data_IF_583691762205
#
_entry.id   IF_583691762205
#
_cell.length_a   1.000
_cell.length_b   1.000
_cell.length_c   1.000
_cell.angle_alpha   90.00
_cell.angle_beta   90.00
_cell.angle_gamma   90.00
#
_symmetry.space_group_name_H-M   'P 1'
#
loop_
_entity.id
_entity.type
_entity.pdbx_description
1 polymer ?
#
# COMPACT_ATOMS: atom_id res chain seq x y z
N UNK A 1 27.54 36.66 -2.06
CA UNK A 1 27.28 35.05 -2.65
C UNK A 1 27.03 34.30 -2.09
N UNK A 2 28.30 33.91 -0.94
CA UNK A 2 27.81 32.53 -0.18
C UNK A 2 27.06 32.55 0.92
N UNK A 3 26.80 34.15 1.72
CA UNK A 3 25.09 33.98 2.45
C UNK A 3 23.92 33.55 1.43
N UNK A 4 23.63 33.61 0.14
CA UNK A 4 22.72 33.33 -0.55
C UNK A 4 22.37 31.66 -0.19
N UNK A 5 23.67 31.12 -0.60
CA UNK A 5 24.12 29.72 -0.90
C UNK A 5 23.32 29.54 0.40
N UNK A 6 23.93 29.46 1.77
CA UNK A 6 23.57 29.18 2.55
C UNK A 6 21.80 29.20 3.51
N UNK A 7 21.63 30.24 2.73
CA UNK A 7 20.14 30.59 2.94
C UNK A 7 19.37 29.70 2.22
N UNK A 8 19.86 29.70 0.99
CA UNK A 8 18.91 28.83 -0.36
C UNK A 8 19.54 27.12 0.21
N UNK A 9 20.43 26.88 1.11
CA UNK A 9 20.83 25.69 1.31
C UNK A 9 19.55 24.95 2.40
N UNK A 10 19.80 26.28 3.66
CA UNK A 10 18.62 26.07 4.63
C UNK A 10 17.10 26.01 4.21
N UNK A 11 16.59 26.78 3.37
CA UNK A 11 15.43 26.93 2.84
C UNK A 11 14.98 25.61 2.32
N UNK A 12 16.14 25.28 1.54
CA UNK A 12 15.79 23.52 0.73
C UNK A 12 15.92 22.21 2.09
N UNK A 13 16.57 22.06 2.94
CA UNK A 13 16.68 21.58 3.91
C UNK A 13 15.20 21.90 5.14
N UNK A 14 15.18 23.13 5.28
CA UNK A 14 13.48 23.34 5.69
C UNK A 14 12.26 22.72 5.16
N UNK A 15 12.07 22.83 3.76
CA UNK A 15 11.71 22.26 2.76
C UNK A 15 10.95 21.29 2.76
N UNK A 16 12.36 20.38 2.59
CA UNK A 16 12.29 19.05 2.48
C UNK A 16 11.96 18.43 3.98
N UNK A 17 12.04 18.95 5.30
CA UNK A 17 11.42 18.26 6.38
C UNK A 17 9.76 18.62 6.23
N UNK A 18 9.43 19.84 5.59
CA UNK A 18 8.02 19.74 5.64
C UNK A 18 7.16 19.25 5.08
N UNK A 19 7.71 19.10 4.05
CA UNK A 19 7.39 17.97 2.70
C UNK A 19 7.06 16.41 3.23
N UNK A 20 8.24 16.31 3.68
CA UNK A 20 8.27 14.43 4.36
C UNK A 20 7.25 14.49 5.57
N UNK A 21 7.08 15.34 6.80
CA UNK A 21 5.68 15.48 7.65
C UNK A 21 4.47 15.73 7.33
N UNK A 22 4.45 16.13 5.65
CA UNK A 22 2.80 16.22 5.09
C UNK A 22 2.47 14.27 4.46
N UNK A 23 3.79 14.12 3.74
CA UNK A 23 3.61 12.91 2.87
C UNK A 23 3.50 11.67 4.25
N UNK A 24 4.10 11.61 5.43
CA UNK A 24 3.45 10.59 6.48
C UNK A 24 2.09 11.44 7.23
N UNK A 25 1.44 12.53 7.33
CA UNK A 25 0.57 12.91 7.69
C UNK A 25 -0.73 12.64 6.97
N UNK A 26 -0.41 12.42 5.54
CA UNK A 26 -1.30 11.90 4.31
C UNK A 26 -1.28 10.33 4.35
N UNK A 27 -0.36 9.84 4.65
CA UNK A 27 -0.20 7.95 4.76
C UNK A 27 -1.20 7.68 6.13
N UNK A 28 -0.71 8.49 7.45
CA UNK A 28 -1.82 8.11 8.11
C UNK A 28 -3.07 8.75 8.11
N UNK A 29 -3.41 9.53 7.49
CA UNK A 29 -4.99 9.84 6.92
C UNK A 29 -5.35 9.00 6.33
N UNK A 30 -5.09 8.40 4.96
CA UNK A 30 -5.22 7.27 4.24
C UNK A 30 -5.42 5.85 5.74
N UNK A 31 -4.33 5.53 5.93
CA UNK A 31 -4.39 4.51 6.90
C UNK A 31 -5.48 4.38 8.26
N UNK A 32 -5.70 5.71 8.30
CA UNK A 32 -6.88 6.12 9.38
C UNK A 32 -8.24 5.70 8.61
N UNK A 33 -8.16 6.48 7.63
CA UNK A 33 -9.70 5.65 6.42
C UNK A 33 -9.70 4.53 6.08
N UNK A 34 -8.83 4.11 5.67
CA UNK A 34 -9.09 2.31 5.50
C UNK A 34 -9.51 1.38 7.29
N UNK A 35 -9.34 1.71 8.16
CA UNK A 35 -9.83 0.93 9.16
C UNK A 35 -11.09 1.43 9.48
N UNK A 36 -11.53 3.04 9.69
CA UNK A 36 -12.70 3.13 9.53
C UNK A 36 -13.28 2.08 8.58
N UNK A 37 -13.34 1.88 7.70
CA UNK A 37 -13.99 1.33 7.10
C UNK A 37 -13.68 -0.20 7.33
N UNK A 38 -12.57 -0.89 7.50
CA UNK A 38 -12.81 -1.92 8.02
C UNK A 38 -13.09 -2.45 9.16
N UNK A 39 -13.56 -1.37 10.57
CA UNK A 39 -14.05 -1.69 11.57
C UNK A 39 -15.69 -1.72 11.74
N UNK A 40 -16.15 -2.01 10.34
CA UNK A 40 -17.26 -1.84 9.99
C UNK A 40 -17.93 -3.84 9.77
N UNK A 41 -18.90 -3.96 10.41
CA UNK A 41 -19.18 -5.69 10.45
C UNK A 41 -19.42 -6.19 9.41
N UNK A 42 -19.88 -5.99 8.29
CA UNK A 42 -20.03 -6.15 7.45
C UNK A 42 -18.91 -6.13 5.74
N UNK A 43 -18.11 -4.98 5.94
CA UNK A 43 -16.54 -4.54 5.87
C UNK A 43 -15.72 -5.66 5.82
N UNK A 44 -15.52 -6.27 7.70
CA UNK A 44 -14.89 -7.16 8.44
C UNK A 44 -15.38 -8.22 7.39
N UNK A 45 -16.38 -8.98 7.89
CA UNK A 45 -16.81 -9.79 7.22
C UNK A 45 -16.65 -10.51 5.97
N UNK A 46 -16.63 -9.22 5.15
CA UNK A 46 -16.30 -9.33 3.59
C UNK A 46 -14.78 -9.38 3.34
N UNK A 47 -14.16 -8.60 3.91
CA UNK A 47 -12.73 -8.79 3.78
C UNK A 47 -12.08 -9.95 3.68
N UNK A 48 -12.66 -10.54 5.39
CA UNK A 48 -12.18 -11.98 5.99
C UNK A 48 -12.51 -13.12 4.55
N UNK A 49 -13.81 -12.96 4.30
CA UNK A 49 -14.21 -13.97 2.90
C UNK A 49 -13.62 -13.48 1.79
N UNK A 50 -13.70 -12.70 1.36
CA UNK A 50 -12.92 -12.17 -0.02
C UNK A 50 -11.23 -12.57 0.50
N UNK A 51 -10.61 -12.82 1.16
CA UNK A 51 -9.16 -13.40 1.78
C UNK A 51 -9.43 -14.58 1.14
N UNK A 52 -10.37 -15.65 1.81
CA UNK A 52 -10.19 -17.03 1.48
C UNK A 52 -10.84 -17.16 0.32
N UNK A 53 -11.95 -16.82 -0.46
CA UNK A 53 -12.48 -16.97 -1.70
C UNK A 53 -12.83 -15.97 -2.18
N UNK A 54 -11.98 -15.40 -3.51
CA UNK A 54 -12.31 -13.87 -4.36
C UNK A 54 -13.11 -13.95 -5.24
N UNK A 55 -13.05 -15.10 -6.29
CA UNK A 55 -13.95 -16.03 -7.06
C UNK A 55 -15.46 -16.11 -6.81
N UNK A 56 -15.14 -16.76 -5.56
CA UNK A 56 -16.77 -17.21 -5.36
C UNK A 56 -17.37 -16.16 -4.85
N UNK A 57 -17.00 -15.03 -4.85
CA UNK A 57 -18.50 -13.61 -3.98
C UNK A 57 -18.90 -13.75 -5.33
N UNK A 58 -20.16 -12.92 -5.13
CA UNK A 58 -20.91 -12.45 -5.55
C UNK A 58 -20.43 -11.05 -6.66
N UNK A 59 -20.82 -10.75 -7.79
CA UNK A 59 -20.19 -9.62 -8.43
C UNK A 59 -20.33 -8.14 -7.50
N UNK A 60 -21.55 -8.11 -6.83
CA UNK A 60 -21.61 -6.96 -5.67
C UNK A 60 -20.66 -7.09 -4.89
N UNK A 61 -20.15 -8.54 -4.08
CA UNK A 61 -19.15 -7.98 -2.83
C UNK A 61 -17.96 -8.03 -3.56
N UNK A 62 -17.28 -8.56 -5.24
CA UNK A 62 -15.96 -8.39 -5.37
C UNK A 62 -16.33 -7.01 -5.64
N UNK A 63 -16.80 -5.95 -5.74
CA UNK A 63 -16.82 -4.73 -6.70
C UNK A 63 -16.35 -4.29 -4.93
N UNK A 64 -17.22 -4.66 -4.03
CA UNK A 64 -16.78 -3.82 -2.19
C UNK A 64 -15.32 -4.49 -1.91
N UNK A 65 -15.23 -5.50 -1.94
CA UNK A 65 -13.58 -6.45 -1.78
C UNK A 65 -12.40 -5.79 -2.73
N UNK A 66 -12.84 -5.48 -3.46
CA UNK A 66 -12.29 -4.65 -4.58
C UNK A 66 -11.52 -3.07 -4.32
N UNK A 67 -12.03 -2.40 -3.39
CA UNK A 67 -12.31 -1.13 -2.83
C UNK A 67 -11.73 -1.23 -1.59
N UNK A 68 -11.65 -2.69 -0.85
CA UNK A 68 -11.08 -2.26 0.18
C UNK A 68 -9.39 -2.90 0.20
N UNK A 69 -9.61 -4.24 -0.48
CA UNK A 69 -7.86 -4.33 -0.39
C UNK A 69 -7.31 -3.72 -1.79
N UNK A 70 -8.14 -2.81 -2.44
CA UNK A 70 -7.49 -2.00 -3.86
C UNK A 70 -6.63 -1.16 -2.99
N UNK A 71 -7.50 -0.21 -2.11
CA UNK A 71 -7.20 0.78 -0.96
C UNK A 71 -5.40 0.47 -0.98
N UNK A 72 -5.71 -0.73 0.22
CA UNK A 72 -4.26 -1.09 1.01
C UNK A 72 -3.12 -1.34 -0.09
N UNK A 73 -3.82 -1.97 -1.30
CA UNK A 73 -2.47 -2.08 -2.31
C UNK A 73 -2.12 -0.60 -2.86
N UNK A 74 -2.96 0.07 -2.89
CA UNK A 74 -2.50 1.63 -3.50
C UNK A 74 -2.01 2.84 -2.25
N UNK A 75 -2.15 2.25 -0.88
CA UNK A 75 -1.34 3.18 0.15
C UNK A 75 0.30 1.93 -0.05
N UNK A 76 0.24 1.12 -0.78
CA UNK A 76 1.72 0.21 -0.48
C UNK A 76 2.51 0.49 -1.60
N UNK A 77 1.83 0.87 -2.97
CA UNK A 77 2.41 1.48 -3.88
C UNK A 77 2.76 2.84 -3.74
N UNK A 78 1.90 3.80 -2.90
CA UNK A 78 2.48 4.73 -2.70
C UNK A 78 3.55 5.21 -1.74
N UNK A 79 3.92 4.41 -0.86
CA UNK A 79 4.81 4.12 -0.11
C UNK A 79 6.37 4.25 -1.22
N UNK A 80 6.00 3.25 -1.94
CA UNK A 80 7.26 2.98 -2.77
C UNK A 80 7.09 3.77 -3.81
N UNK A 81 6.47 4.60 -3.92
CA UNK A 81 7.03 6.15 -4.99
C UNK A 81 7.32 7.02 -3.73
N UNK A 82 6.85 7.37 -2.40
CA UNK A 82 7.62 8.27 -1.75
C UNK A 82 9.19 7.33 -1.39
N UNK A 83 9.08 6.85 -1.30
CA UNK A 83 10.88 6.06 -1.13
C UNK A 83 11.51 6.72 -1.90
N UNK A 84 11.80 6.75 -3.77
CA UNK A 84 12.03 7.30 -4.33
C UNK A 84 12.49 8.62 -4.31
N UNK A 85 12.58 9.59 -3.26
CA UNK A 85 12.50 10.87 -3.45
C UNK A 85 12.78 11.44 -1.83
N UNK A 86 11.87 10.73 -1.32
CA UNK A 86 11.73 11.54 0.22
C UNK A 86 11.78 10.76 1.44
N UNK A 87 11.22 9.58 1.49
CA UNK A 87 11.08 8.84 2.61
C UNK A 87 12.22 8.02 3.34
N UNK A 88 12.02 7.93 4.38
CA UNK A 88 13.43 6.69 5.40
C UNK A 88 13.01 6.03 5.74
N UNK A 89 13.91 4.46 4.90
CA UNK A 89 13.35 2.92 5.06
C UNK A 89 12.54 2.33 5.65
N UNK A 90 12.74 2.44 7.08
CA UNK A 90 12.22 1.79 7.77
C UNK A 90 10.68 1.95 8.34
N UNK A 91 9.96 2.73 7.67
CA UNK A 91 8.93 2.77 7.39
C UNK A 91 8.17 1.97 6.39
N UNK A 92 8.79 1.73 5.48
CA UNK A 92 8.10 0.93 4.22
C UNK A 92 8.23 -0.14 4.11
N UNK A 93 9.10 -0.83 5.26
CA UNK A 93 9.32 -2.55 5.54
C UNK A 93 7.58 -2.55 6.67
N UNK A 94 7.24 -2.11 6.84
CA UNK A 94 5.83 -2.24 7.79
C UNK A 94 5.08 -2.63 6.82
N UNK A 95 4.78 -1.74 5.83
CA UNK A 95 3.97 -1.81 4.78
C UNK A 95 4.15 -3.03 3.98
N UNK A 96 5.30 -3.29 3.18
CA UNK A 96 5.49 -3.93 2.36
C UNK A 96 5.39 -5.44 3.16
N UNK A 97 5.80 -5.68 4.14
CA UNK A 97 5.37 -7.01 4.81
C UNK A 97 3.76 -7.26 4.93
N UNK A 98 2.89 -6.18 5.73
CA UNK A 98 1.42 -6.26 5.21
C UNK A 98 0.96 -6.56 3.76
N UNK A 99 1.64 -6.40 3.14
CA UNK A 99 1.10 -7.08 1.40
C UNK A 99 1.65 -8.32 1.27
N UNK A 100 2.72 -8.93 1.74
CA UNK A 100 3.36 -9.99 2.16
C UNK A 100 2.49 -10.85 2.54
N UNK A 101 1.92 -10.40 4.18
CA UNK A 101 0.94 -11.32 4.58
C UNK A 101 -0.38 -11.35 4.43
N UNK A 102 -1.17 -10.39 3.23
CA UNK A 102 -2.44 -10.52 2.76
C UNK A 102 -2.05 -11.50 1.30
N UNK A 103 -1.29 -11.38 0.58
CA UNK A 103 -0.94 -12.19 -0.54
C UNK A 103 -0.78 -13.74 0.10
N UNK A 104 -0.81 -14.02 1.21
CA UNK A 104 -0.29 -15.56 1.36
C UNK A 104 -2.11 -16.76 1.58
N UNK A 105 -3.01 -15.40 1.41
CA UNK A 105 -4.32 -16.06 1.54
C UNK A 105 -5.14 -16.08 -0.27
N UNK A 106 -4.97 -17.28 -0.23
CA UNK A 106 -5.73 -17.67 -1.87
C UNK A 106 -7.09 -16.52 -2.41
N UNK A 107 -7.84 -16.11 -1.84
CA UNK A 107 -8.19 -14.83 -2.55
C UNK A 107 -7.61 -13.94 -2.78
N UNK A 108 -6.31 -13.83 -1.62
CA UNK A 108 -6.03 -12.16 -2.64
C UNK A 108 -5.33 -12.41 -3.69
N UNK A 109 -4.80 -13.89 -3.86
CA UNK A 109 -4.12 -14.03 -5.22
C UNK A 109 -4.97 -13.92 -6.07
N UNK A 110 -6.12 -14.71 -5.97
CA UNK A 110 -7.19 -14.49 -7.15
C UNK A 110 -7.57 -13.15 -7.05
N UNK A 111 -7.73 -12.29 -6.46
CA UNK A 111 -7.75 -10.70 -6.59
C UNK A 111 -6.47 -10.42 -7.32
N UNK A 112 -5.34 -11.00 -7.51
CA UNK A 112 -3.93 -10.04 -7.84
C UNK A 112 -4.50 -10.40 -9.45
N UNK A 113 -4.64 -11.85 -9.40
CA UNK A 113 -4.43 -12.05 -10.54
C UNK A 113 -5.52 -11.99 -11.78
N UNK A 114 -6.65 -11.29 -11.44
CA UNK A 114 -7.97 -10.88 -11.94
C UNK A 114 -7.55 -9.28 -12.24
N UNK A 115 -7.00 -8.67 -11.22
CA UNK A 115 -6.26 -7.15 -11.36
C UNK A 115 -5.59 -6.42 -11.48
N UNK A 116 -4.85 -7.18 -11.47
CA UNK A 116 -2.97 -7.29 -11.77
C UNK A 116 -2.86 -5.69 -12.99
N UNK A 117 -3.59 -5.33 -14.17
CA UNK A 117 -3.92 -4.53 -15.28
C UNK A 117 -3.81 -3.59 -14.71
N UNK A 118 -4.38 -3.36 -12.91
CA UNK A 118 -4.91 -1.62 -12.85
C UNK A 118 -3.66 -0.89 -12.13
N UNK A 119 -2.45 -2.26 -12.04
CA UNK A 119 -1.25 -1.34 -11.63
C UNK A 119 -0.10 -1.16 -12.28
N UNK A 120 0.86 -0.25 -11.82
CA UNK A 120 2.27 -0.24 -12.68
C UNK A 120 2.80 -0.97 -12.92
N UNK A 121 4.10 -1.59 -14.03
CA UNK A 121 4.73 -2.45 -13.92
C UNK A 121 5.82 -2.81 -12.58
N UNK A 122 6.29 -1.76 -12.25
CA UNK A 122 7.23 -1.77 -10.69
C UNK A 122 6.48 -2.19 -9.73
N UNK A 123 5.24 -1.92 -9.68
CA UNK A 123 4.55 -2.71 -8.65
C UNK A 123 3.97 -3.72 -8.78
N UNK A 124 3.30 -4.19 -10.09
CA UNK A 124 3.12 -5.26 -9.98
C UNK A 124 4.70 -6.41 -10.04
N UNK A 125 6.40 -6.11 -10.64
CA UNK A 125 7.37 -6.52 -10.26
C UNK A 125 7.18 -6.88 -8.65
N UNK A 126 7.23 -6.03 -7.95
CA UNK A 126 7.29 -5.99 -6.13
C UNK A 126 5.97 -7.48 -6.10
N UNK A 127 5.45 -7.03 -6.00
CA UNK A 127 3.99 -8.36 -5.64
C UNK A 127 4.12 -9.24 -6.21
N UNK A 128 4.76 -9.80 -7.70
CA UNK A 128 5.47 -11.00 -8.25
C UNK A 128 6.69 -11.32 -7.75
N UNK A 129 7.42 -10.75 -6.78
CA UNK A 129 8.38 -10.87 -6.32
C UNK A 129 8.18 -11.62 -5.11
N UNK A 130 7.10 -10.81 -4.14
CA UNK A 130 6.66 -11.22 -2.80
C UNK A 130 6.13 -12.45 -3.22
N UNK A 131 5.00 -12.87 -4.14
CA UNK A 131 4.69 -14.48 -4.02
C UNK A 131 5.61 -15.36 -4.36
N UNK A 132 6.23 -15.06 -4.92
CA UNK A 132 7.47 -16.45 -5.60
C UNK A 132 8.28 -16.43 -3.53
N UNK A 133 8.68 -15.24 -3.58
CA UNK A 133 9.29 -15.43 -1.93
C UNK A 133 8.56 -16.62 -0.90
N UNK A 134 7.37 -16.05 -1.16
CA UNK A 134 6.11 -16.89 -0.42
C UNK A 134 6.63 -18.53 -0.60
N UNK A 135 6.27 -18.71 -2.09
CA UNK A 135 6.49 -19.90 -1.90
C UNK A 135 7.62 -20.74 -1.88
N UNK A 136 8.53 -20.33 -1.98
CA UNK A 136 9.97 -20.84 -1.75
C UNK A 136 10.07 -20.89 -0.28
N UNK A 137 8.98 -20.45 0.54
CA UNK A 137 9.26 -20.68 2.07
C UNK A 137 8.89 -21.57 2.63
N UNK A 138 7.86 -22.21 1.59
CA UNK A 138 6.82 -23.38 2.23
C UNK A 138 7.34 -24.61 2.00
#
# INVERSE_FOLDING_TARGET
>A
MVVSLIYLASQIRMNTKTVRASNFGGWIASMSEWHRMIVDPAAATLYVRGLEDFVGLSAENQVRFNGLIGHLFGMAMHVRHLRRGLYDADMSGGQENSIAHILKSPGARQWWTANRHWWESEFSDFVHGVIREGEAAE
#
